data_IF_860197751637
#
_entry.id   IF_860197751637
#
_cell.length_a   1.000
_cell.length_b   1.000
_cell.length_c   1.000
_cell.angle_alpha   90.00
_cell.angle_beta   90.00
_cell.angle_gamma   90.00
#
_symmetry.space_group_name_H-M   'P 1'
#
loop_
_entity.id
_entity.type
_entity.pdbx_description
1 polymer ?
#
# COMPACT_ATOMS: atom_id res chain seq x y z
N UNK A 1 33.11 54.56 0.56
CA UNK A 1 31.84 53.85 -0.11
C UNK A 1 32.02 53.77 -1.01
N UNK A 2 32.89 53.62 -1.67
CA UNK A 2 33.24 53.58 -3.43
C UNK A 2 33.35 51.85 -3.50
N UNK A 3 34.15 51.25 -2.53
CA UNK A 3 34.20 50.08 -2.03
C UNK A 3 33.33 48.66 -1.99
N UNK A 4 32.61 49.56 -1.28
CA UNK A 4 30.79 48.73 -1.11
C UNK A 4 30.50 48.42 -2.25
N UNK A 5 30.08 49.50 -3.05
CA UNK A 5 29.61 49.75 -4.10
C UNK A 5 29.85 48.39 -5.10
N UNK A 6 31.18 48.75 -5.48
CA UNK A 6 31.72 47.59 -6.25
C UNK A 6 31.40 46.16 -5.65
N UNK A 7 31.42 45.88 -4.35
CA UNK A 7 31.11 44.37 -3.80
C UNK A 7 30.00 44.12 -3.77
N UNK A 8 29.30 44.89 -3.03
CA UNK A 8 27.40 44.31 -3.31
C UNK A 8 26.92 43.73 -4.23
N UNK A 9 27.15 44.07 -5.38
CA UNK A 9 26.63 43.37 -7.09
C UNK A 9 27.02 41.70 -6.78
N UNK A 10 28.89 41.37 -5.96
CA UNK A 10 29.29 40.65 -6.34
C UNK A 10 28.06 39.37 -5.54
N UNK A 11 27.84 39.93 -4.23
CA UNK A 11 27.54 39.45 -2.88
C UNK A 11 25.84 39.45 -3.48
N UNK A 12 25.29 40.24 -4.23
CA UNK A 12 24.05 39.72 -4.25
C UNK A 12 23.84 38.38 -5.97
N UNK A 13 24.83 38.79 -6.63
CA UNK A 13 24.92 38.29 -7.51
C UNK A 13 25.14 36.34 -6.83
N UNK A 14 26.23 36.38 -6.09
CA UNK A 14 26.09 35.32 -4.96
C UNK A 14 25.11 34.53 -4.88
N UNK A 15 24.15 35.78 -3.91
CA UNK A 15 22.92 35.27 -3.27
C UNK A 15 22.11 34.58 -4.35
N UNK A 16 21.62 35.27 -5.60
CA UNK A 16 20.84 34.34 -6.37
C UNK A 16 21.06 33.64 -6.69
N UNK A 17 22.77 32.88 -7.33
CA UNK A 17 23.06 31.89 -7.54
C UNK A 17 22.92 31.11 -6.34
N UNK A 18 22.88 31.14 -5.11
CA UNK A 18 22.41 30.28 -4.07
C UNK A 18 20.90 29.72 -4.00
N UNK A 19 20.56 30.54 -4.11
CA UNK A 19 18.66 31.03 -4.02
C UNK A 19 17.70 29.76 -5.64
N UNK A 20 18.85 30.28 -6.49
CA UNK A 20 19.05 29.19 -7.51
C UNK A 20 18.94 28.06 -7.21
N UNK A 21 20.02 27.40 -6.73
CA UNK A 21 20.79 26.26 -6.45
C UNK A 21 19.87 25.67 -5.77
N UNK A 22 19.63 26.24 -4.74
CA UNK A 22 18.58 25.25 -3.77
C UNK A 22 16.95 24.91 -4.19
N UNK A 23 16.84 25.99 -4.67
CA UNK A 23 15.60 26.52 -5.16
C UNK A 23 15.06 24.85 -6.81
N UNK A 24 16.57 24.67 -7.59
CA UNK A 24 16.56 23.66 -8.48
C UNK A 24 16.53 22.20 -8.12
N UNK A 25 17.23 22.33 -6.54
CA UNK A 25 17.43 21.09 -5.23
C UNK A 25 15.82 20.49 -5.18
N UNK A 26 15.34 21.72 -4.65
CA UNK A 26 14.11 21.75 -3.88
C UNK A 26 13.08 20.95 -5.59
N UNK A 27 12.93 21.66 -6.73
CA UNK A 27 11.63 21.00 -7.26
C UNK A 27 12.41 19.86 -8.21
N UNK A 28 13.71 19.71 -7.84
CA UNK A 28 13.91 17.96 -8.39
C UNK A 28 13.38 17.34 -7.21
N UNK A 29 13.84 17.02 -6.02
CA UNK A 29 13.30 16.51 -4.87
C UNK A 29 11.58 16.64 -4.56
N UNK A 30 10.76 17.41 -4.89
CA UNK A 30 9.82 17.62 -5.14
C UNK A 30 9.29 16.45 -6.57
N UNK A 31 9.82 16.64 -7.41
CA UNK A 31 9.48 15.81 -8.63
C UNK A 31 9.95 14.24 -7.99
N UNK A 32 10.82 13.84 -7.77
CA UNK A 32 10.97 12.65 -7.12
C UNK A 32 9.32 12.35 -5.83
N UNK A 33 9.36 13.30 -5.20
CA UNK A 33 8.30 12.95 -3.70
C UNK A 33 7.04 12.68 -4.62
N UNK A 34 6.42 13.56 -5.90
CA UNK A 34 5.13 13.29 -6.67
C UNK A 34 5.31 11.80 -7.47
N UNK A 35 6.45 11.26 -8.11
CA UNK A 35 6.66 10.53 -8.76
C UNK A 35 6.43 8.78 -7.47
N UNK A 36 6.85 9.35 -6.40
CA UNK A 36 6.88 8.21 -5.34
C UNK A 36 5.03 8.44 -4.93
N UNK A 37 4.86 9.38 -4.61
CA UNK A 37 3.30 9.15 -4.21
C UNK A 37 2.42 8.70 -5.33
N UNK A 38 2.72 9.38 -6.39
CA UNK A 38 2.05 8.45 -7.41
C UNK A 38 2.23 7.32 -7.70
N UNK A 39 3.15 6.59 -8.35
CA UNK A 39 3.62 5.19 -8.75
C UNK A 39 3.85 3.91 -7.70
N UNK A 40 4.19 4.69 -6.33
CA UNK A 40 4.22 3.71 -4.81
C UNK A 40 2.96 3.72 -4.41
N UNK A 41 3.32 4.84 -3.23
CA UNK A 41 1.98 4.83 -2.04
C UNK A 41 0.51 5.17 -2.57
N UNK A 42 0.37 5.68 -2.80
CA UNK A 42 -1.01 6.24 -3.39
C UNK A 42 -1.82 5.26 -4.05
N UNK A 43 -1.23 4.33 -5.20
CA UNK A 43 -2.19 3.27 -5.19
C UNK A 43 -2.24 1.72 -4.02
N UNK A 44 -1.13 1.56 -3.62
CA UNK A 44 -0.89 1.35 -2.11
C UNK A 44 -2.09 1.29 -1.18
N UNK A 45 -2.15 2.54 -0.74
CA UNK A 45 -2.64 3.72 0.15
C UNK A 45 -4.26 3.06 -0.29
N UNK A 46 -4.36 3.58 -1.48
CA UNK A 46 -6.02 3.22 -2.24
C UNK A 46 -6.25 1.85 -2.41
N UNK A 47 -5.92 1.06 -2.19
CA UNK A 47 -5.81 -0.25 -2.26
C UNK A 47 -6.44 -0.61 -0.31
N UNK A 48 -5.81 0.18 0.72
CA UNK A 48 -6.20 -0.41 2.04
C UNK A 48 -7.24 0.31 2.09
N UNK A 49 -7.27 1.72 1.76
CA UNK A 49 -8.98 2.37 1.90
C UNK A 49 -9.76 1.56 1.29
N UNK A 50 -10.25 1.02 0.68
CA UNK A 50 -10.91 0.39 -0.41
C UNK A 50 -11.38 -1.17 1.07
N UNK A 51 -10.22 -1.78 1.44
CA UNK A 51 -10.59 -2.96 2.45
C UNK A 51 -10.90 -2.62 3.04
N UNK A 52 -10.56 -1.27 4.21
CA UNK A 52 -11.09 -0.94 5.27
C UNK A 52 -12.40 -0.15 5.04
N UNK A 53 -12.56 0.30 4.07
CA UNK A 53 -14.17 0.95 4.16
C UNK A 53 -14.99 -0.35 3.72
N UNK A 54 -14.38 -1.52 3.15
CA UNK A 54 -15.25 -3.00 3.29
C UNK A 54 -15.00 -3.10 5.02
N UNK A 55 -14.37 -3.47 5.26
CA UNK A 55 -14.14 -3.82 6.47
C UNK A 55 -15.38 -3.38 7.93
N UNK A 56 -15.34 -1.85 7.48
CA UNK A 56 -16.52 -1.20 8.18
C UNK A 56 -17.63 -1.40 7.73
N UNK A 57 -18.03 -2.02 6.41
CA UNK A 57 -19.48 -2.00 6.15
C UNK A 57 -20.08 -3.50 6.92
N UNK A 58 -19.05 -4.59 6.41
CA UNK A 58 -19.26 -5.77 6.33
C UNK A 58 -18.56 -6.83 7.19
N UNK A 59 -17.97 -6.10 8.10
CA UNK A 59 -17.11 -7.10 9.42
C UNK A 59 -16.47 -6.21 10.17
N UNK A 60 -17.46 -5.75 11.10
CA UNK A 60 -17.04 -4.51 12.17
C UNK A 60 -16.63 -4.73 13.01
N UNK A 61 -16.32 -6.00 13.29
CA UNK A 61 -16.01 -6.61 14.49
C UNK A 61 -14.05 -7.33 14.44
N UNK A 62 -13.88 -6.95 13.74
CA UNK A 62 -12.83 -7.80 13.09
C UNK A 62 -11.42 -6.53 12.92
N UNK A 63 -10.63 -6.56 13.89
CA UNK A 63 -9.78 -5.16 13.81
C UNK A 63 -8.16 -5.59 12.63
N UNK A 64 -7.89 -4.17 12.58
CA UNK A 64 -6.57 -4.32 11.29
C UNK A 64 -5.43 -5.23 11.74
N UNK A 65 -4.86 -5.19 12.98
CA UNK A 65 -3.84 -6.16 13.55
C UNK A 65 -4.18 -7.49 13.49
N UNK A 66 -5.69 -7.83 13.64
CA UNK A 66 -5.56 -9.32 13.51
C UNK A 66 -6.01 -10.14 11.94
N UNK A 67 -6.31 -9.50 11.18
CA UNK A 67 -6.85 -9.36 9.91
C UNK A 67 -6.37 -7.77 8.69
N UNK A 68 -5.11 -7.37 8.51
CA UNK A 68 -4.71 -6.43 8.09
C UNK A 68 -4.98 -6.37 6.84
N UNK A 69 -4.96 -7.42 6.03
CA UNK A 69 -5.33 -7.45 4.37
C UNK A 69 -6.56 -8.54 4.12
N UNK A 70 -7.68 -8.27 3.40
CA UNK A 70 -8.73 -9.49 3.78
C UNK A 70 -8.58 -10.22 2.15
N UNK A 71 -9.03 -11.05 2.71
CA UNK A 71 -9.47 -11.88 1.55
C UNK A 71 -10.54 -12.48 1.21
N UNK A 72 -11.88 -12.26 0.10
CA UNK A 72 -12.77 -12.37 -0.20
C UNK A 72 -12.53 -13.80 -1.50
N UNK A 73 -13.39 -14.56 -1.06
CA UNK A 73 -14.22 -15.42 -1.56
C UNK A 73 -15.43 -15.55 -2.43
N UNK A 74 -16.01 -15.65 -3.71
CA UNK A 74 -16.89 -15.89 -4.36
C UNK A 74 -17.13 -16.93 -4.40
N UNK A 75 -18.39 -17.28 -4.11
CA UNK A 75 -19.07 -18.69 -4.35
C UNK A 75 -20.19 -18.55 -4.95
N UNK A 76 -19.24 -18.81 -6.42
CA UNK A 76 -21.27 -19.44 -7.30
C UNK A 76 -21.63 -20.94 -7.64
N UNK A 77 -22.56 -20.56 -7.24
CA UNK A 77 -23.51 -22.27 -7.16
C UNK A 77 -24.60 -22.12 -8.67
N UNK A 78 -23.83 -23.05 -9.63
CA UNK A 78 -24.87 -23.13 -10.68
C UNK A 78 -25.94 -23.96 -10.77
N UNK A 79 -26.72 -24.31 -10.67
CA UNK A 79 -27.91 -25.48 -10.21
C UNK A 79 -28.50 -25.43 -11.56
N UNK A 80 -28.40 -26.79 -12.01
CA UNK A 80 -29.14 -27.36 -13.36
C UNK A 80 -30.11 -28.34 -12.57
N UNK A 81 -31.00 -28.02 -13.93
CA UNK A 81 -32.23 -28.93 -13.38
C UNK A 81 -32.21 -29.66 -14.63
N UNK A 82 -32.26 -31.18 -14.22
CA UNK A 82 -32.72 -31.85 -15.93
C UNK A 82 -34.08 -32.48 -15.56
N UNK A 83 -35.25 -31.83 -16.82
CA UNK A 83 -36.29 -32.08 -16.20
C UNK A 83 -36.85 -33.71 -17.03
N UNK A 84 -35.72 -34.51 -17.25
CA UNK A 84 -35.49 -35.65 -17.89
C UNK A 84 -35.53 -37.07 -16.93
N UNK A 85 -34.48 -36.64 -16.06
CA UNK A 85 -34.51 -37.27 -14.97
C UNK A 85 -34.77 -37.02 -13.47
N UNK A 86 -35.41 -36.15 -12.97
CA UNK A 86 -35.62 -34.75 -12.01
C UNK A 86 -34.31 -35.04 -11.34
N UNK A 87 -33.46 -34.94 -11.62
CA UNK A 87 -32.59 -35.14 -10.65
C UNK A 87 -31.71 -33.84 -10.94
N UNK A 88 -31.18 -32.81 -9.39
CA UNK A 88 -31.07 -31.70 -9.60
C UNK A 88 -29.55 -31.73 -9.71
N UNK A 89 -28.42 -31.36 -10.32
CA UNK A 89 -26.91 -31.09 -9.89
C UNK A 89 -26.44 -29.54 -9.72
N UNK A 90 -25.99 -29.02 -8.53
CA UNK A 90 -25.35 -28.25 -8.20
C UNK A 90 -23.64 -28.49 -8.45
N UNK A 91 -23.16 -27.35 -9.38
CA UNK A 91 -21.98 -27.55 -9.50
C UNK A 91 -21.95 -26.14 -8.43
N UNK A 92 -21.20 -25.73 -7.16
CA UNK A 92 -20.19 -25.17 -6.76
C UNK A 92 -18.78 -24.25 -7.10
N UNK A 93 -18.64 -23.69 -8.10
CA UNK A 93 -17.30 -22.84 -8.17
C UNK A 93 -17.03 -21.57 -7.30
N UNK A 94 -15.72 -21.62 -6.38
CA UNK A 94 -15.00 -20.71 -5.49
C UNK A 94 -14.01 -19.89 -7.03
N UNK A 95 -14.88 -18.35 -6.71
CA UNK A 95 -13.82 -17.62 -7.34
C UNK A 95 -13.27 -16.43 -6.71
N UNK A 96 -11.86 -15.85 -7.65
CA UNK A 96 -11.41 -14.54 -6.26
C UNK A 96 -12.54 -13.58 -5.91
N UNK A 97 -12.22 -13.24 -5.04
CA UNK A 97 -13.22 -12.18 -4.28
C UNK A 97 -12.99 -10.68 -5.19
N UNK A 98 -13.33 -9.99 -4.61
CA UNK A 98 -13.19 -8.63 -5.22
C UNK A 98 -11.40 -7.77 -4.40
N UNK A 99 -11.62 -8.35 -3.39
CA UNK A 99 -10.40 -8.37 -2.28
C UNK A 99 -9.65 -10.15 -2.52
N UNK A 100 -8.37 -10.26 -2.85
CA UNK A 100 -7.67 -11.70 -2.88
C UNK A 100 -6.51 -10.81 -3.10
N UNK A 101 -5.45 -11.65 -2.57
CA UNK A 101 -3.98 -11.67 -2.35
C UNK A 101 -3.35 -11.69 -3.21
N UNK A 102 -3.53 -12.24 -4.28
CA UNK A 102 -2.71 -12.30 -5.27
C UNK A 102 -3.17 -10.87 -6.29
N UNK A 103 -4.26 -10.52 -6.16
CA UNK A 103 -4.46 -8.87 -6.53
C UNK A 103 -3.53 -8.17 -5.72
N UNK A 104 -3.66 -8.24 -4.44
CA UNK A 104 -2.64 -7.31 -3.39
C UNK A 104 -1.61 -7.73 -3.82
N UNK A 105 -0.74 -8.88 -4.08
CA UNK A 105 0.95 -8.85 -4.56
C UNK A 105 0.73 -8.55 -6.01
N UNK A 106 0.02 -8.72 -7.07
CA UNK A 106 0.12 -7.75 -8.16
C UNK A 106 0.08 -6.23 -8.09
N UNK A 107 -0.77 -5.80 -7.38
CA UNK A 107 -0.57 -4.29 -6.96
C UNK A 107 0.50 -3.55 -6.01
N UNK A 108 0.96 -5.09 -5.44
CA UNK A 108 2.72 -4.63 -4.64
C UNK A 108 3.67 -4.33 -5.88
N UNK A 109 3.74 -5.78 -6.57
CA UNK A 109 4.89 -5.74 -7.69
C UNK A 109 4.66 -5.00 -8.91
N UNK A 110 3.82 -4.04 -9.22
CA UNK A 110 3.38 -3.15 -10.38
C UNK A 110 3.87 -1.89 -9.60
N UNK A 111 3.64 -1.92 -8.53
CA UNK A 111 4.53 -0.24 -8.08
C UNK A 111 5.87 -0.26 -8.25
N UNK A 112 6.40 1.03 -8.28
CA UNK A 112 7.57 1.41 -9.00
C UNK A 112 8.65 1.09 -7.80
N UNK A 113 9.30 -0.02 -7.92
CA UNK A 113 10.60 -0.76 -6.69
C UNK A 113 11.44 0.45 -6.13
N UNK A 114 11.71 1.45 -7.83
CA UNK A 114 12.91 2.10 -7.54
C UNK A 114 12.73 3.58 -6.75
N UNK A 115 11.70 3.80 -6.12
CA UNK A 115 10.97 4.96 -5.69
C UNK A 115 10.46 4.69 -4.37
N UNK A 116 10.23 3.39 -4.21
CA UNK A 116 9.59 2.96 -3.09
C UNK A 116 10.64 3.00 -1.61
N UNK A 117 10.57 2.90 -0.22
CA UNK A 117 11.27 2.78 0.59
C UNK A 117 12.35 1.37 0.85
N UNK A 118 13.52 1.64 1.18
CA UNK A 118 13.87 -0.07 1.09
C UNK A 118 12.80 -1.13 2.48
N UNK A 119 12.41 -0.51 3.26
CA UNK A 119 11.35 -0.94 4.14
C UNK A 119 10.75 -1.58 3.71
N UNK A 120 9.82 -1.39 2.69
CA UNK A 120 8.90 -1.76 2.03
C UNK A 120 9.03 -2.89 1.03
N UNK A 121 9.87 -2.17 0.42
CA UNK A 121 10.75 -3.75 -0.61
C UNK A 121 11.08 -5.01 -0.23
N UNK A 122 11.91 -4.55 1.22
CA UNK A 122 12.20 -6.10 2.47
C UNK A 122 10.41 -6.51 2.64
N UNK A 123 9.69 -5.66 2.74
CA UNK A 123 8.40 -6.39 3.36
C UNK A 123 7.48 -6.91 2.29
N UNK A 124 8.00 -6.67 1.45
CA UNK A 124 6.94 -7.54 -0.08
C UNK A 124 7.51 -8.60 -0.50
N UNK A 125 8.73 -9.17 -0.51
CA UNK A 125 9.50 -9.89 -0.53
C UNK A 125 9.33 -11.07 0.81
N UNK A 126 9.01 -10.63 2.17
CA UNK A 126 9.02 -11.43 3.28
C UNK A 126 7.42 -12.04 2.74
N UNK A 127 6.82 -11.14 2.34
CA UNK A 127 5.03 -11.52 2.18
C UNK A 127 5.05 -12.22 1.03
N UNK A 128 5.90 -12.22 0.28
CA UNK A 128 5.60 -12.93 -0.88
C UNK A 128 6.49 -14.67 -0.55
N UNK A 129 7.39 -14.51 -0.18
CA UNK A 129 8.04 -15.76 0.49
C UNK A 129 6.79 -16.62 1.53
N UNK A 130 6.51 -15.68 2.62
CA UNK A 130 5.17 -16.39 3.70
C UNK A 130 3.85 -17.19 2.88
N UNK A 131 3.26 -15.71 2.16
CA UNK A 131 2.74 -17.08 1.02
C UNK A 131 2.52 -17.91 0.16
N UNK A 132 4.04 -18.16 -0.49
CA UNK A 132 3.93 -19.19 -1.11
C UNK A 132 4.58 -20.30 -0.42
N UNK A 133 5.08 -20.06 1.13
CA UNK A 133 5.03 -21.19 1.75
C UNK A 133 3.91 -21.71 2.44
N UNK A 134 2.49 -20.67 3.13
CA UNK A 134 1.59 -21.04 3.26
C UNK A 134 0.33 -21.99 2.49
N UNK A 135 0.72 -22.00 1.01
CA UNK A 135 0.39 -22.61 -0.15
C UNK A 135 1.05 -23.50 -0.52
N UNK A 136 2.05 -23.35 -0.43
CA UNK A 136 2.95 -25.24 -0.28
C UNK A 136 3.26 -26.44 0.64
N UNK A 137 2.57 -25.60 2.11
CA UNK A 137 2.45 -26.81 3.04
C UNK A 137 1.55 -26.96 3.15
N UNK A 138 1.40 -28.29 3.91
CA UNK A 138 0.52 -29.26 4.45
C UNK A 138 -0.45 -27.68 5.54
N UNK A 139 -1.39 -27.63 4.93
CA UNK A 139 -2.56 -26.92 6.41
C UNK A 139 -2.58 -27.82 7.44
N UNK A 140 -2.96 -26.93 8.48
CA UNK A 140 -2.52 -27.39 10.06
C UNK A 140 -1.23 -27.76 10.42
N UNK A 141 -0.15 -28.08 9.92
CA UNK A 141 1.13 -28.45 10.52
C UNK A 141 1.90 -26.72 10.78
N UNK A 142 2.87 -27.62 11.74
CA UNK A 142 3.86 -26.75 12.53
C UNK A 142 4.25 -25.59 11.28
N UNK A 143 4.49 -25.75 10.29
CA UNK A 143 5.53 -24.91 9.65
C UNK A 143 4.58 -24.06 8.35
N UNK A 144 3.21 -24.71 8.30
CA UNK A 144 1.90 -23.90 8.03
C UNK A 144 1.43 -22.77 9.12
N UNK A 145 1.64 -23.26 10.37
CA UNK A 145 1.33 -21.89 11.55
C UNK A 145 2.09 -21.11 11.83
N UNK A 146 3.32 -21.80 11.96
CA UNK A 146 4.39 -20.48 11.79
C UNK A 146 4.31 -19.69 10.94
N UNK A 147 4.04 -20.19 9.35
CA UNK A 147 4.33 -18.93 7.80
C UNK A 147 2.75 -18.25 8.45
N UNK A 148 1.76 -18.64 8.96
CA UNK A 148 0.80 -17.89 8.73
C UNK A 148 0.94 -16.53 9.82
N UNK A 149 1.87 -17.17 10.92
CA UNK A 149 1.59 -16.04 11.84
C UNK A 149 2.46 -15.22 11.56
N UNK A 150 3.37 -15.62 11.40
CA UNK A 150 4.75 -14.46 10.76
C UNK A 150 3.97 -13.77 9.41
N UNK A 151 3.26 -14.09 8.18
CA UNK A 151 2.41 -13.70 7.39
C UNK A 151 1.57 -12.34 8.29
N UNK A 152 1.04 -12.76 8.98
CA UNK A 152 0.10 -11.91 9.75
C UNK A 152 1.12 -10.68 9.95
N UNK A 153 2.03 -11.21 10.82
CA UNK A 153 2.72 -10.04 11.48
C UNK A 153 3.30 -9.17 10.12
N UNK A 154 4.14 -9.56 9.08
CA UNK A 154 4.19 -8.87 7.62
C UNK A 154 3.17 -8.02 7.35
N UNK A 155 2.13 -8.70 7.12
CA UNK A 155 0.91 -8.11 6.41
C UNK A 155 0.51 -6.47 7.23
N UNK A 156 1.00 -6.64 8.69
CA UNK A 156 0.56 -5.52 9.61
C UNK A 156 1.65 -4.38 9.64
N UNK A 157 2.93 -5.34 9.41
CA UNK A 157 4.12 -4.09 9.27
C UNK A 157 3.69 -3.36 7.47
N UNK A 158 3.70 -3.90 6.38
CA UNK A 158 3.26 -3.38 5.23
C UNK A 158 1.93 -2.53 5.34
N UNK A 159 1.27 -2.76 5.96
CA UNK A 159 0.08 -1.57 6.32
C UNK A 159 0.60 -0.19 6.87
N UNK A 160 1.47 -0.53 7.82
CA UNK A 160 1.99 0.47 8.56
C UNK A 160 2.81 1.39 7.48
N UNK A 161 3.87 0.60 7.07
CA UNK A 161 4.96 1.41 6.15
C UNK A 161 4.28 1.97 4.79
N UNK A 162 2.98 1.25 4.03
CA UNK A 162 2.30 1.76 3.25
C UNK A 162 1.87 3.26 3.93
N UNK A 163 1.00 3.35 4.85
CA UNK A 163 0.28 4.49 5.72
C UNK A 163 1.26 5.43 5.56
N UNK A 164 2.81 5.23 6.39
CA UNK A 164 3.56 6.18 6.65
C UNK A 164 4.28 6.49 5.81
N UNK A 165 4.56 5.91 4.14
CA UNK A 165 5.26 6.35 3.27
C UNK A 165 4.35 7.16 2.55
N UNK A 166 2.64 7.33 2.65
CA UNK A 166 2.03 7.47 1.70
C UNK A 166 1.59 9.23 2.56
N UNK A 167 1.50 8.99 4.12
CA UNK A 167 1.14 10.46 4.83
C UNK A 167 2.47 11.55 4.89
N UNK A 168 3.76 10.73 4.99
CA UNK A 168 5.07 11.39 4.90
C UNK A 168 5.46 11.93 3.32
N UNK A 169 4.92 11.42 2.42
CA UNK A 169 5.57 12.03 1.14
C UNK A 169 3.93 13.36 0.54
N UNK A 170 2.66 12.85 1.27
CA UNK A 170 1.96 13.74 1.23
C UNK A 170 2.38 15.65 2.27
N UNK A 171 2.93 14.94 3.71
CA UNK A 171 3.51 16.10 3.92
C UNK A 171 4.46 16.89 3.63
N UNK A 172 5.66 16.02 3.02
CA UNK A 172 6.76 16.68 2.25
C UNK A 172 6.13 17.92 1.06
N UNK A 173 5.31 17.32 0.52
CA UNK A 173 4.39 18.04 -1.04
C UNK A 173 3.40 18.87 -0.41
N UNK A 174 3.50 19.49 1.01
CA UNK A 174 2.30 20.31 1.70
C UNK A 174 1.08 20.14 0.69
N UNK A 175 0.63 19.09 0.38
CA UNK A 175 -0.99 18.41 0.05
C UNK A 175 -1.95 17.99 1.17
N UNK A 176 -1.78 18.27 2.44
CA UNK A 176 -2.08 18.52 3.70
C UNK A 176 -2.91 19.22 4.00
N UNK A 177 -3.70 20.45 3.33
CA UNK A 177 -4.62 21.11 3.73
C UNK A 177 -5.52 21.23 2.87
N UNK A 178 -6.35 19.73 2.66
CA UNK A 178 -7.36 19.18 2.16
C UNK A 178 -8.16 18.40 3.52
N UNK A 179 -9.06 18.21 3.98
CA UNK A 179 -9.41 17.77 5.19
C UNK A 179 -8.98 15.69 4.86
N UNK A 180 -8.35 15.33 5.86
CA UNK A 180 -7.74 13.95 5.38
C UNK A 180 -9.20 13.17 6.25
N UNK A 181 -10.38 12.95 4.96
CA UNK A 181 -11.43 12.32 5.42
C UNK A 181 -11.38 10.70 5.40
N UNK A 182 -10.30 10.01 5.55
CA UNK A 182 -9.75 8.59 6.14
C UNK A 182 -8.79 8.71 7.19
N UNK A 183 -8.65 9.34 8.30
CA UNK A 183 -7.73 8.95 9.85
C UNK A 183 -7.64 7.60 9.83
N UNK A 184 -6.63 7.25 9.15
CA UNK A 184 -6.06 5.79 9.30
C UNK A 184 -5.50 5.30 10.46
N UNK A 185 -5.07 6.90 11.27
CA UNK A 185 -3.91 6.77 12.19
C UNK A 185 -5.08 6.36 13.32
N UNK A 186 -6.09 7.02 13.13
CA UNK A 186 -7.30 6.80 14.61
C UNK A 186 -8.04 4.94 14.56
N UNK A 187 -7.30 4.37 13.42
CA UNK A 187 -7.22 2.58 13.74
C UNK A 187 -6.30 2.04 14.38
N UNK A 188 -5.24 2.92 14.93
CA UNK A 188 -4.24 2.47 15.84
C UNK A 188 -4.93 1.45 17.36
N UNK A 189 -5.93 1.13 17.09
CA UNK A 189 -7.03 1.12 18.62
C UNK A 189 -6.72 -0.36 18.24
#
# INVERSE_FOLDING_TARGET
MDTFIKIAPIFIAGLTALVAMWKYFYEKNRDIYEKRLNEVYAPLYGYLVAQETFRKLYIPNVEVKTAPILTSEKSIVNTQFSLSTGKVKQETRTEAGFFDRKNFIRVLNDSNKGLARPKLLLLIKQYEVLVYLEENTQEESEQWKKATEKKVDVEYELFKEIVDGYESTVRFLRLDGSENIYDLEKMKV
#
